data_IF_173675304349
#
_entry.id   IF_173675304349
#
_cell.length_a   1.000
_cell.length_b   1.000
_cell.length_c   1.000
_cell.angle_alpha   90.00
_cell.angle_beta   90.00
_cell.angle_gamma   90.00
#
_symmetry.space_group_name_H-M   'P 1'
#
loop_
_entity.id
_entity.type
_entity.pdbx_description
1 polymer ?
#
# COMPACT_ATOMS: atom_id res chain seq x y z
N UNK A 1 -4.66 -0.80 21.62
CA UNK A 1 -4.54 0.09 20.43
C UNK A 1 -2.56 0.49 21.31
N UNK A 2 -2.47 1.21 21.77
CA UNK A 2 -1.19 1.54 22.61
C UNK A 2 -0.14 0.79 22.66
N UNK A 3 -0.53 -0.65 23.37
CA UNK A 3 0.32 -1.74 23.57
C UNK A 3 0.84 -2.18 22.13
N UNK A 4 -0.27 -2.22 21.46
CA UNK A 4 0.34 -2.81 20.11
C UNK A 4 1.47 -2.64 19.31
N UNK A 5 0.97 -0.97 19.44
CA UNK A 5 2.06 -0.09 18.51
C UNK A 5 3.43 0.02 19.36
N UNK A 6 3.53 -0.58 20.48
CA UNK A 6 4.74 -0.26 21.43
C UNK A 6 5.53 -1.39 21.27
N UNK A 7 4.85 -2.73 20.93
CA UNK A 7 5.38 -4.34 20.49
C UNK A 7 5.91 -4.07 18.93
N UNK A 8 4.84 -3.38 18.16
CA UNK A 8 5.74 -3.24 16.74
C UNK A 8 6.75 -2.54 16.95
N UNK A 9 6.83 -1.15 17.56
CA UNK A 9 8.46 -0.56 17.84
C UNK A 9 9.62 -1.31 18.69
N UNK A 10 9.42 -2.53 19.36
CA UNK A 10 10.05 -2.97 20.06
C UNK A 10 10.62 -4.79 19.12
N UNK A 11 9.35 -5.36 18.63
CA UNK A 11 9.38 -6.48 17.99
C UNK A 11 10.90 -6.53 17.23
N UNK A 12 11.87 -7.53 16.32
CA UNK A 12 13.14 -7.20 15.35
C UNK A 12 11.86 -6.85 14.03
N UNK A 13 12.75 -5.87 13.43
CA UNK A 13 12.36 -5.23 12.24
C UNK A 13 11.98 -6.99 11.20
N UNK A 14 12.83 -7.92 11.05
CA UNK A 14 12.50 -8.79 10.59
C UNK A 14 11.33 -9.70 10.50
N UNK A 15 10.73 -9.68 11.78
CA UNK A 15 9.56 -10.09 11.93
C UNK A 15 8.47 -9.48 11.67
N UNK A 16 8.50 -7.98 11.60
CA UNK A 16 7.68 -6.93 11.64
C UNK A 16 5.85 -7.82 11.04
N UNK A 17 6.24 -8.00 9.68
CA UNK A 17 4.96 -8.48 8.72
C UNK A 17 4.35 -9.93 9.29
N UNK A 18 5.29 -11.09 10.47
CA UNK A 18 4.29 -12.48 10.88
C UNK A 18 3.86 -11.49 12.04
N UNK A 19 4.48 -10.28 12.90
CA UNK A 19 4.02 -9.70 14.04
C UNK A 19 3.02 -8.93 13.73
N UNK A 20 2.81 -8.52 12.58
CA UNK A 20 1.70 -7.85 11.99
C UNK A 20 0.17 -8.46 11.81
N UNK A 21 0.49 -9.50 11.05
CA UNK A 21 -0.16 -11.00 11.40
C UNK A 21 -0.59 -11.43 12.37
N UNK A 22 0.03 -11.79 13.16
CA UNK A 22 -0.40 -12.52 14.57
C UNK A 22 -1.72 -11.12 15.36
N UNK A 23 -1.00 -10.12 15.50
CA UNK A 23 -1.89 -8.63 16.29
C UNK A 23 -3.09 -8.66 15.26
N UNK A 24 -3.45 -8.99 14.04
CA UNK A 24 -4.76 -8.44 12.87
C UNK A 24 -5.60 -9.92 13.71
N UNK A 25 -4.73 -11.21 13.34
CA UNK A 25 -5.64 -11.95 13.80
C UNK A 25 -5.99 -12.06 15.51
N UNK A 26 -5.13 -11.10 16.25
CA UNK A 26 -5.65 -11.17 17.87
C UNK A 26 -6.72 -10.44 18.09
N UNK A 27 -6.51 -9.15 17.48
CA UNK A 27 -7.55 -7.53 16.89
C UNK A 27 -7.93 -7.28 15.77
N UNK A 28 -9.05 -8.35 15.35
CA UNK A 28 -9.42 -8.12 14.34
C UNK A 28 -10.77 -6.60 14.18
N UNK A 29 -11.10 -6.09 15.21
CA UNK A 29 -11.70 -4.66 14.80
C UNK A 29 -10.32 -3.77 15.33
N UNK A 30 -9.61 -4.15 15.05
CA UNK A 30 -8.51 -2.59 15.04
C UNK A 30 -7.12 -3.03 13.93
N UNK A 31 -7.80 -3.84 12.77
CA UNK A 31 -7.57 -4.35 11.70
C UNK A 31 -6.63 -2.94 10.66
N UNK A 32 -8.00 -2.08 10.69
CA UNK A 32 -7.44 -0.53 9.84
C UNK A 32 -6.44 0.28 10.51
N UNK A 33 -6.91 0.53 11.56
CA UNK A 33 -5.60 1.32 12.65
C UNK A 33 -4.32 0.80 12.66
N UNK A 34 -4.29 -0.92 12.75
CA UNK A 34 -2.91 -1.32 12.41
C UNK A 34 -2.46 -0.95 11.46
N UNK A 35 -2.84 -1.59 10.05
CA UNK A 35 -2.17 -1.15 8.84
C UNK A 35 -1.94 -0.05 8.49
N UNK A 36 -2.72 1.00 9.10
CA UNK A 36 -2.88 2.35 8.71
C UNK A 36 -1.37 3.39 9.60
N UNK A 37 -0.60 2.46 10.99
CA UNK A 37 0.04 2.98 10.98
C UNK A 37 1.51 2.40 10.94
N UNK A 38 1.02 1.20 10.98
CA UNK A 38 2.23 0.11 11.16
C UNK A 38 3.06 -0.30 9.53
N UNK A 39 4.33 0.92 8.93
CA UNK A 39 5.26 0.61 7.77
C UNK A 39 5.27 -0.77 8.06
N UNK A 40 5.29 -1.45 6.46
CA UNK A 40 5.64 -2.62 6.32
C UNK A 40 6.63 -1.90 4.45
N UNK A 41 7.57 -3.33 4.79
CA UNK A 41 8.28 -3.21 3.90
C UNK A 41 7.72 -3.27 2.12
N UNK A 42 8.36 -1.75 1.72
CA UNK A 42 7.70 -2.36 0.21
C UNK A 42 7.90 -3.46 -0.93
N UNK A 43 6.89 -3.30 -1.32
CA UNK A 43 6.75 -4.59 -1.80
C UNK A 43 6.22 -4.04 -3.28
N UNK A 44 7.82 -4.76 -4.80
CA UNK A 44 7.04 -3.93 -5.92
C UNK A 44 6.62 -5.00 -6.73
N UNK A 45 5.55 -4.46 -7.21
CA UNK A 45 4.52 -5.42 -8.77
C UNK A 45 4.99 -4.96 -9.42
N UNK A 46 5.05 -5.36 -11.08
CA UNK A 46 4.70 -5.02 -12.00
C UNK A 46 3.02 -4.68 -12.77
N UNK A 47 2.94 -3.39 -13.59
CA UNK A 47 2.08 -3.57 -14.44
C UNK A 47 1.89 -4.10 -15.57
N UNK A 48 1.11 -5.37 -15.81
CA UNK A 48 1.16 -6.07 -17.09
C UNK A 48 0.60 -5.48 -18.48
N UNK A 49 -0.09 -4.11 -18.52
CA UNK A 49 -0.59 -3.30 -19.37
C UNK A 49 0.52 -2.21 -19.84
N UNK A 50 1.44 -1.53 -18.71
CA UNK A 50 2.67 -0.36 -18.67
C UNK A 50 3.56 -0.93 -19.17
N UNK A 51 3.62 -2.14 -18.57
CA UNK A 51 5.28 -2.87 -18.44
C UNK A 51 6.60 -1.95 -17.73
N UNK A 52 5.03 -1.35 -16.49
CA UNK A 52 6.15 -0.97 -15.75
C UNK A 52 6.10 -1.30 -13.98
N UNK A 53 6.68 -1.43 -13.22
CA UNK A 53 7.18 -1.36 -11.77
C UNK A 53 6.26 -0.39 -10.89
N UNK A 54 5.44 -0.87 -9.90
CA UNK A 54 4.68 0.07 -8.26
C UNK A 54 5.01 -0.14 -7.55
N UNK A 55 5.01 0.19 -6.41
CA UNK A 55 5.07 -0.09 -5.09
C UNK A 55 3.42 -0.39 -4.51
N UNK A 56 3.53 -1.48 -3.67
CA UNK A 56 2.47 -2.22 -3.22
C UNK A 56 2.60 -1.56 -1.66
N UNK A 57 1.46 -1.10 -1.39
CA UNK A 57 1.72 -0.30 -0.53
C UNK A 57 -0.18 -0.30 0.59
N UNK A 58 0.12 0.07 1.24
CA UNK A 58 -2.00 0.21 1.98
C UNK A 58 -2.66 1.30 1.47
N UNK A 59 -1.95 2.11 1.31
CA UNK A 59 -3.02 3.09 0.32
C UNK A 59 -3.19 3.31 -0.92
N UNK A 60 -2.96 2.73 -1.76
CA UNK A 60 -2.69 1.82 -2.91
C UNK A 60 -3.72 0.34 -2.77
N UNK A 61 -3.72 0.01 -2.11
CA UNK A 61 -4.70 -1.55 -1.47
C UNK A 61 -6.69 -1.63 -1.41
N UNK A 62 -6.89 -2.15 -1.73
CA UNK A 62 -8.41 -2.64 -1.60
C UNK A 62 -8.64 -3.85 -1.98
N UNK A 63 -9.30 -4.22 -0.49
CA UNK A 63 -9.46 -5.69 -0.37
C UNK A 63 -7.87 -6.61 -0.48
N UNK A 64 -7.72 -7.42 -1.25
CA UNK A 64 -6.41 -7.80 -1.77
C UNK A 64 -5.68 -7.65 -3.11
N UNK A 65 -6.72 -6.59 -3.38
CA UNK A 65 -6.08 -5.56 -4.90
C UNK A 65 -4.90 -4.91 -4.46
N UNK A 66 -4.21 -3.90 -5.79
CA UNK A 66 -3.74 -3.01 -5.74
C UNK A 66 -3.90 -2.44 -6.84
N UNK A 67 -4.16 -1.09 -6.71
CA UNK A 67 -4.09 -0.01 -7.81
C UNK A 67 -2.62 0.23 -8.58
N UNK A 68 -2.44 0.06 -9.73
CA UNK A 68 -1.28 0.30 -10.43
C UNK A 68 -1.77 2.16 -10.66
N UNK A 69 -0.69 3.12 -10.17
CA UNK A 69 -0.64 4.70 -11.26
C UNK A 69 -0.44 4.72 -12.52
N UNK A 70 0.26 3.48 -13.11
CA UNK A 70 0.36 4.08 -14.28
C UNK A 70 -1.03 3.18 -15.34
N UNK A 71 -1.84 2.03 -15.23
CA UNK A 71 -2.62 2.29 -16.08
C UNK A 71 -3.97 2.13 -15.00
N UNK A 72 -4.09 2.66 -13.72
CA UNK A 72 -4.96 3.03 -12.98
C UNK A 72 -5.90 1.85 -12.42
N UNK A 73 -5.63 0.87 -12.81
CA UNK A 73 -6.17 -0.73 -12.53
C UNK A 73 -5.52 -1.48 -11.35
N UNK A 74 -6.86 -2.38 -10.63
CA UNK A 74 -6.19 -2.84 -9.96
C UNK A 74 -5.65 -4.68 -10.06
N UNK A 75 -4.54 -5.00 -9.33
CA UNK A 75 -4.37 -6.10 -9.64
C UNK A 75 -4.38 -7.17 -8.17
N UNK A 76 -4.80 -8.35 -8.04
CA UNK A 76 -5.54 -8.97 -9.28
C UNK A 76 -6.97 -7.69 -9.64
N UNK A 77 -7.82 -8.33 -10.29
CA UNK A 77 -8.77 -7.11 -11.10
C UNK A 77 -9.55 -7.10 -10.04
N UNK A 78 -10.40 -5.89 -10.00
CA UNK A 78 -11.56 -5.52 -8.83
C UNK A 78 -12.45 -4.65 -9.68
N UNK A 79 -13.34 -4.91 -9.71
CA UNK A 79 -14.29 -4.19 -10.63
C UNK A 79 -14.98 -3.00 -9.51
N UNK A 80 -15.49 -2.76 -8.37
CA UNK A 80 -15.96 -1.84 -7.35
C UNK A 80 -14.67 -1.38 -6.80
N UNK A 81 -13.64 -1.41 -6.82
CA UNK A 81 -12.00 -0.77 -6.31
C UNK A 81 -12.28 1.23 -5.93
N UNK A 82 -11.68 1.37 -5.20
CA UNK A 82 -11.79 2.44 -4.54
C UNK A 82 -10.74 3.79 -5.78
N UNK A 83 -11.46 4.31 -6.93
CA UNK A 83 -10.85 5.31 -7.96
C UNK A 83 -10.87 7.00 -7.18
N UNK A 84 -9.85 7.06 -7.73
CA UNK A 84 -9.27 8.59 -7.25
C UNK A 84 -10.30 9.74 -8.04
N UNK A 85 -10.62 11.21 -8.00
CA UNK A 85 -11.75 11.75 -8.74
C UNK A 85 -10.62 12.13 -10.08
N UNK A 86 -11.35 12.73 -11.17
CA UNK A 86 -10.98 12.98 -12.53
C UNK A 86 -9.67 13.49 -12.13
N UNK A 87 -10.28 15.21 -11.53
CA UNK A 87 -9.29 15.81 -11.18
C UNK A 87 -8.39 15.69 -10.32
N UNK A 88 -8.34 14.78 -9.46
CA UNK A 88 -7.15 14.15 -8.18
C UNK A 88 -5.86 13.01 -9.51
N UNK A 89 -7.14 12.55 -10.17
CA UNK A 89 -6.26 11.55 -11.14
C UNK A 89 -4.72 12.43 -12.15
N UNK A 90 -5.62 13.13 -12.41
CA UNK A 90 -4.77 14.31 -13.36
C UNK A 90 -3.25 14.81 -12.53
N UNK A 91 -3.66 15.56 -11.46
CA UNK A 91 -2.48 15.35 -10.32
C UNK A 91 -1.81 14.36 -10.03
N UNK A 92 -2.46 12.93 -9.62
CA UNK A 92 -1.36 11.93 -9.34
C UNK A 92 -0.66 11.60 -10.82
N UNK A 93 -1.15 11.56 -11.80
CA UNK A 93 -0.56 11.37 -12.70
C UNK A 93 0.64 12.43 -12.68
N UNK A 94 0.50 13.57 -13.06
CA UNK A 94 1.72 15.10 -12.94
C UNK A 94 2.45 14.37 -12.08
N UNK A 95 2.29 14.10 -10.53
CA UNK A 95 2.84 14.17 -9.68
C UNK A 95 4.12 12.46 -9.54
N UNK A 96 3.09 11.34 -9.91
CA UNK A 96 4.11 9.94 -10.98
C UNK A 96 5.39 10.77 -11.24
N UNK A 97 4.99 11.51 -12.62
CA UNK A 97 5.95 11.94 -13.42
C UNK A 97 7.51 12.70 -12.96
N UNK A 98 6.50 13.86 -12.48
CA UNK A 98 8.16 14.56 -11.29
C UNK A 98 8.83 14.02 -10.23
N UNK A 99 7.74 12.77 -9.55
CA UNK A 99 8.77 11.57 -8.86
C UNK A 99 9.70 10.76 -9.24
N UNK A 100 9.31 10.15 -10.57
CA UNK A 100 10.48 9.37 -11.25
C UNK A 100 11.35 10.33 -11.83
N UNK A 101 11.16 11.48 -12.00
CA UNK A 101 12.46 11.69 -12.42
C UNK A 101 13.52 11.93 -11.19
N UNK A 102 12.71 12.47 -9.51
CA UNK A 102 13.66 12.73 -8.37
C UNK A 102 14.14 11.68 -8.17
N UNK A 103 13.64 10.23 -8.69
CA UNK A 103 13.90 8.81 -7.74
C UNK A 103 15.31 8.78 -8.81
N UNK A 104 15.19 9.05 -10.14
CA UNK A 104 16.74 8.86 -10.74
C UNK A 104 18.08 9.89 -11.23
N UNK A 105 17.55 11.30 -9.75
CA UNK A 105 18.43 11.97 -9.67
C UNK A 105 19.64 11.14 -8.70
#
# INVERSE_FOLDING_TARGET
>A
MEAAMDLMRRISPNQSETALSALLTLLPHHSSDLLSQVDQPLQVFTDVECAKEFILCEYNRDADSYRSPWSNKYYPTLEDGSLPSTELRKLEIEANDVFAVYRDQ
#
